data_IF_959825566618
#
_entry.id   IF_959825566618
#
_cell.length_a   1.000
_cell.length_b   1.000
_cell.length_c   1.000
_cell.angle_alpha   90.00
_cell.angle_beta   90.00
_cell.angle_gamma   90.00
#
_symmetry.space_group_name_H-M   'P 1'
#
loop_
_entity.id
_entity.type
_entity.pdbx_description
1 polymer ?
#
# COMPACT_ATOMS: atom_id res chain seq x y z
N UNK A 1 33.72 -44.70 -50.30
CA UNK A 1 34.00 -44.90 -48.94
C UNK A 1 32.75 -44.63 -48.57
N UNK A 2 31.81 -45.67 -48.02
CA UNK A 2 30.68 -45.44 -47.55
C UNK A 2 30.48 -44.49 -46.16
N UNK A 3 29.47 -43.80 -45.64
CA UNK A 3 29.39 -43.20 -44.65
C UNK A 3 28.13 -43.68 -43.76
N UNK A 4 29.15 -42.98 -42.20
CA UNK A 4 28.14 -43.58 -41.34
C UNK A 4 26.98 -42.89 -40.78
N UNK A 5 26.26 -41.85 -41.90
CA UNK A 5 25.20 -41.41 -41.48
C UNK A 5 23.90 -41.82 -41.55
N UNK A 6 22.71 -41.64 -40.87
CA UNK A 6 21.60 -42.05 -40.58
C UNK A 6 21.05 -41.98 -41.86
N UNK A 7 20.16 -42.97 -42.39
CA UNK A 7 19.48 -42.87 -43.86
C UNK A 7 18.45 -42.25 -43.48
N UNK A 8 17.42 -42.20 -44.61
CA UNK A 8 15.88 -41.27 -44.74
C UNK A 8 15.54 -40.30 -43.68
N UNK A 9 16.80 -40.10 -43.39
CA UNK A 9 16.35 -38.92 -42.04
C UNK A 9 17.39 -37.59 -42.27
N UNK A 10 16.37 -36.72 -42.50
CA UNK A 10 17.22 -35.03 -42.47
C UNK A 10 18.35 -35.16 -41.93
N UNK A 11 19.56 -34.27 -42.02
CA UNK A 11 21.16 -34.15 -40.88
C UNK A 11 21.67 -33.57 -41.30
N UNK A 12 22.27 -32.33 -40.66
CA UNK A 12 23.42 -31.90 -41.22
C UNK A 12 24.60 -32.33 -41.06
N UNK A 13 25.37 -32.26 -42.47
CA UNK A 13 26.86 -32.92 -42.38
C UNK A 13 27.47 -31.88 -43.02
N UNK A 14 28.34 -32.09 -43.00
CA UNK A 14 30.15 -31.40 -43.79
C UNK A 14 30.23 -32.12 -45.00
N UNK A 15 29.86 -31.58 -46.15
CA UNK A 15 30.35 -32.09 -47.57
C UNK A 15 31.79 -32.26 -47.62
N UNK A 16 31.83 -33.37 -47.98
CA UNK A 16 33.45 -33.69 -48.07
C UNK A 16 34.16 -33.20 -49.17
N UNK A 17 33.78 -32.22 -50.03
CA UNK A 17 34.60 -31.24 -51.23
C UNK A 17 34.66 -30.22 -50.80
N UNK A 18 33.49 -29.51 -49.97
CA UNK A 18 34.50 -28.06 -50.25
C UNK A 18 34.47 -28.02 -48.40
N UNK A 19 33.82 -28.59 -47.04
CA UNK A 19 33.51 -28.25 -45.18
C UNK A 19 32.26 -27.56 -45.19
N UNK A 20 31.62 -27.42 -45.93
CA UNK A 20 30.23 -26.23 -46.01
C UNK A 20 29.29 -27.07 -45.06
N UNK A 21 28.82 -26.81 -43.83
CA UNK A 21 27.49 -27.58 -43.21
C UNK A 21 26.17 -27.46 -44.44
N UNK A 22 25.81 -28.38 -44.41
CA UNK A 22 24.59 -28.67 -45.79
C UNK A 22 23.37 -29.61 -45.05
N UNK A 23 22.18 -29.53 -45.53
CA UNK A 23 21.42 -30.41 -44.93
C UNK A 23 21.61 -31.94 -46.24
N UNK A 24 21.13 -32.94 -45.65
CA UNK A 24 22.05 -34.21 -46.38
C UNK A 24 19.89 -35.44 -46.15
N UNK A 25 19.95 -35.73 -46.48
CA UNK A 25 18.98 -37.16 -46.81
C UNK A 25 19.83 -38.37 -47.27
N UNK A 26 20.36 -39.19 -46.71
CA UNK A 26 21.14 -40.73 -47.60
C UNK A 26 20.01 -41.79 -47.54
N UNK A 27 19.92 -41.90 -48.39
CA UNK A 27 18.94 -43.08 -48.64
C UNK A 27 19.73 -44.50 -49.06
N UNK A 28 21.42 -44.75 -49.10
CA UNK A 28 22.33 -46.07 -48.97
C UNK A 28 23.21 -44.88 -48.57
N UNK A 29 23.90 -46.11 -47.84
CA UNK A 29 25.12 -45.91 -47.23
C UNK A 29 26.61 -45.63 -48.22
N UNK A 30 26.34 -46.06 -49.13
CA UNK A 30 26.92 -45.55 -50.63
C UNK A 30 26.90 -44.69 -51.00
N UNK A 31 25.72 -43.37 -50.49
CA UNK A 31 25.43 -42.24 -51.22
C UNK A 31 26.91 -41.07 -51.30
N UNK A 32 26.87 -40.50 -51.60
CA UNK A 32 28.42 -39.27 -51.55
C UNK A 32 27.66 -38.04 -50.90
N UNK A 33 28.43 -37.98 -49.84
CA UNK A 33 27.92 -36.91 -48.85
C UNK A 33 28.69 -35.27 -49.37
N UNK A 34 28.66 -35.52 -50.41
CA UNK A 34 28.55 -34.08 -51.81
C UNK A 34 27.58 -32.62 -51.98
N UNK A 35 27.67 -31.63 -51.27
CA UNK A 35 26.74 -30.84 -51.67
C UNK A 35 26.01 -30.90 -53.07
N UNK A 36 24.65 -30.27 -53.39
CA UNK A 36 24.29 -30.31 -54.96
C UNK A 36 25.26 -29.30 -55.51
N UNK A 37 26.14 -28.42 -55.16
CA UNK A 37 26.88 -27.24 -55.77
C UNK A 37 28.05 -28.34 -56.20
N UNK A 38 28.84 -29.11 -55.46
CA UNK A 38 29.65 -29.81 -55.79
C UNK A 38 30.13 -30.85 -56.43
N UNK A 39 28.32 -31.52 -56.62
CA UNK A 39 27.65 -32.64 -57.51
C UNK A 39 28.25 -32.51 -59.07
N UNK A 40 28.08 -31.09 -59.37
CA UNK A 40 28.25 -31.00 -60.14
C UNK A 40 29.99 -30.97 -60.97
N UNK A 41 30.68 -31.01 -60.07
CA UNK A 41 32.33 -31.07 -60.09
C UNK A 41 33.03 -31.89 -60.05
N UNK A 42 32.02 -33.25 -60.08
CA UNK A 42 33.03 -34.48 -60.02
C UNK A 42 33.16 -35.11 -61.72
N UNK A 43 34.38 -34.68 -61.66
CA UNK A 43 35.31 -34.91 -63.17
C UNK A 43 37.18 -34.71 -62.62
N UNK A 44 37.96 -35.27 -63.90
CA UNK A 44 39.13 -35.05 -63.90
C UNK A 44 39.49 -33.70 -63.82
N UNK A 45 38.68 -32.80 -64.10
CA UNK A 45 39.04 -31.26 -64.31
C UNK A 45 38.23 -30.62 -63.14
N UNK A 46 38.73 -30.53 -61.56
CA UNK A 46 38.40 -30.62 -60.32
C UNK A 46 39.00 -29.64 -59.62
N UNK A 47 39.64 -28.64 -59.38
CA UNK A 47 40.07 -28.09 -58.49
C UNK A 47 39.86 -26.59 -58.94
N UNK A 48 40.01 -25.83 -59.69
CA UNK A 48 40.20 -24.90 -60.50
C UNK A 48 38.92 -24.22 -60.98
N UNK A 49 37.99 -25.04 -61.12
CA UNK A 49 36.71 -24.78 -61.85
C UNK A 49 35.70 -24.68 -60.35
N UNK A 50 35.81 -25.91 -59.89
CA UNK A 50 35.10 -25.33 -58.67
C UNK A 50 35.64 -24.53 -57.60
N UNK A 51 36.94 -24.21 -57.37
CA UNK A 51 37.50 -22.90 -56.82
C UNK A 51 36.76 -22.05 -57.13
N UNK A 52 37.09 -21.40 -58.23
CA UNK A 52 36.17 -20.03 -59.05
C UNK A 52 34.49 -20.18 -58.83
N UNK A 53 33.83 -21.53 -58.83
CA UNK A 53 32.83 -21.39 -58.26
C UNK A 53 32.16 -21.11 -57.19
N UNK A 54 33.09 -21.36 -56.26
CA UNK A 54 32.66 -20.86 -54.41
C UNK A 54 33.10 -19.73 -54.92
N UNK A 55 34.35 -18.81 -55.36
CA UNK A 55 34.76 -17.77 -55.29
C UNK A 55 33.41 -16.96 -55.53
N UNK A 56 32.74 -17.43 -57.10
CA UNK A 56 31.88 -16.75 -57.37
C UNK A 56 30.70 -16.56 -56.63
N UNK A 57 30.18 -17.71 -55.56
CA UNK A 57 28.96 -17.85 -54.78
C UNK A 57 29.74 -16.70 -53.81
N UNK A 58 30.85 -16.81 -53.03
CA UNK A 58 31.08 -16.11 -51.85
C UNK A 58 30.70 -14.53 -52.39
N UNK A 59 31.24 -14.32 -53.38
CA UNK A 59 31.27 -12.92 -54.04
C UNK A 59 30.13 -12.42 -54.13
N UNK A 60 29.00 -13.36 -54.49
CA UNK A 60 27.88 -12.92 -54.45
C UNK A 60 26.93 -12.61 -53.25
N UNK A 61 26.97 -13.80 -52.23
CA UNK A 61 26.49 -13.49 -50.73
C UNK A 61 27.50 -12.14 -50.53
N UNK A 62 28.51 -11.94 -50.06
CA UNK A 62 29.37 -10.88 -49.79
C UNK A 62 28.57 -9.49 -50.41
N UNK A 63 28.04 -9.66 -51.71
CA UNK A 63 27.76 -8.38 -52.40
C UNK A 63 26.12 -8.29 -51.71
N UNK A 64 25.31 -9.05 -51.65
CA UNK A 64 24.18 -9.28 -51.34
C UNK A 64 24.06 -9.08 -49.53
N UNK A 65 24.91 -9.22 -48.93
CA UNK A 65 25.13 -8.92 -47.55
C UNK A 65 25.59 -7.33 -47.33
N UNK A 66 26.95 -6.75 -48.38
CA UNK A 66 26.84 -5.51 -48.29
C UNK A 66 25.45 -5.01 -48.56
N UNK A 67 24.96 -4.91 -49.37
CA UNK A 67 23.74 -4.23 -50.02
C UNK A 67 22.66 -4.63 -48.76
N UNK A 68 22.22 -5.53 -48.22
CA UNK A 68 21.11 -5.37 -46.81
C UNK A 68 21.56 -4.47 -45.89
N UNK A 69 23.27 -4.61 -45.61
CA UNK A 69 23.44 -3.95 -44.46
C UNK A 69 23.82 -2.27 -44.93
N UNK A 70 23.80 -2.06 -45.79
CA UNK A 70 23.42 -0.56 -46.61
C UNK A 70 21.86 -0.31 -46.21
N UNK A 71 21.28 -0.69 -46.89
CA UNK A 71 19.64 -0.77 -46.57
C UNK A 71 19.32 -0.74 -45.06
N UNK A 72 20.03 -1.82 -44.29
CA UNK A 72 19.68 -1.66 -42.69
C UNK A 72 20.39 -0.23 -41.91
N UNK A 73 21.30 -0.15 -42.25
CA UNK A 73 21.97 1.24 -42.14
C UNK A 73 20.94 2.49 -42.61
N UNK A 74 20.27 2.66 -43.39
CA UNK A 74 19.40 3.78 -43.89
C UNK A 74 18.43 3.90 -42.80
N UNK A 75 17.74 2.72 -43.13
CA UNK A 75 16.30 2.04 -42.45
C UNK A 75 16.36 3.01 -40.50
N UNK A 76 17.90 2.29 -39.99
CA UNK A 76 18.01 2.95 -38.48
C UNK A 76 18.26 3.97 -38.23
N UNK A 77 18.93 4.98 -39.44
CA UNK A 77 19.14 6.29 -39.69
C UNK A 77 17.56 6.81 -39.72
N UNK A 78 16.87 6.32 -40.38
CA UNK A 78 15.54 7.37 -40.18
C UNK A 78 14.96 6.99 -39.13
N UNK A 79 14.93 5.65 -38.85
CA UNK A 79 14.39 5.77 -37.06
C UNK A 79 14.77 5.91 -36.62
N UNK A 80 15.91 6.45 -35.88
CA UNK A 80 16.78 7.30 -35.24
C UNK A 80 16.32 8.22 -35.26
N UNK A 81 16.21 9.05 -36.43
CA UNK A 81 15.65 10.63 -36.63
C UNK A 81 14.35 10.88 -35.92
N UNK A 82 13.32 9.67 -36.64
CA UNK A 82 11.72 9.84 -36.14
C UNK A 82 11.97 9.54 -34.92
N UNK A 83 12.61 8.48 -34.13
CA UNK A 83 12.57 8.29 -32.65
C UNK A 83 13.11 9.84 -32.17
N UNK A 84 14.01 10.24 -32.40
CA UNK A 84 13.96 11.62 -31.59
C UNK A 84 13.57 12.85 -31.69
N UNK A 85 12.75 13.00 -33.04
CA UNK A 85 12.21 14.21 -33.11
C UNK A 85 10.10 13.43 -32.21
N UNK A 86 10.04 12.45 -31.97
CA UNK A 86 9.16 12.23 -31.22
C UNK A 86 9.29 12.31 -29.75
N UNK A 87 10.79 11.99 -29.48
CA UNK A 87 11.29 12.30 -27.63
C UNK A 87 11.31 14.04 -28.16
N UNK A 88 11.69 14.44 -28.72
CA UNK A 88 11.11 16.31 -28.72
C UNK A 88 9.68 16.44 -28.54
N UNK A 89 9.34 16.34 -29.28
CA UNK A 89 8.05 16.51 -29.19
C UNK A 89 7.24 16.51 -27.69
N UNK A 90 7.46 15.34 -26.94
CA UNK A 90 6.97 14.49 -25.94
C UNK A 90 7.70 15.31 -24.80
N UNK A 91 8.88 15.56 -24.87
CA UNK A 91 9.73 16.67 -23.58
C UNK A 91 9.05 17.67 -23.51
N UNK A 92 8.55 18.71 -24.83
CA UNK A 92 8.07 19.79 -25.08
C UNK A 92 6.92 19.72 -24.24
N UNK A 93 5.47 18.37 -24.86
CA UNK A 93 4.47 18.67 -24.30
C UNK A 93 4.40 18.38 -22.50
N UNK A 94 5.74 17.44 -22.35
CA UNK A 94 5.63 17.20 -20.36
C UNK A 94 5.99 18.46 -19.74
N UNK A 95 6.89 19.33 -20.78
CA UNK A 95 7.22 21.23 -20.53
C UNK A 95 5.64 22.01 -20.45
N UNK A 96 4.86 21.81 -21.40
CA UNK A 96 3.77 22.85 -21.62
C UNK A 96 2.72 22.49 -20.25
N UNK A 97 2.57 20.92 -19.77
CA UNK A 97 2.08 20.23 -18.73
C UNK A 97 2.44 20.67 -17.66
N UNK A 98 3.43 20.65 -17.23
CA UNK A 98 4.33 21.20 -15.98
C UNK A 98 4.45 22.59 -15.94
N UNK A 99 4.05 23.46 -16.93
CA UNK A 99 3.76 25.03 -16.72
C UNK A 99 2.36 25.25 -16.39
N UNK A 100 1.41 24.24 -17.42
CA UNK A 100 0.22 24.55 -16.69
C UNK A 100 -0.68 24.10 -15.49
N UNK A 101 0.56 22.95 -14.82
CA UNK A 101 0.04 22.93 -13.78
C UNK A 101 0.73 23.33 -12.89
N UNK A 102 1.88 24.08 -13.00
CA UNK A 102 2.56 24.81 -11.98
C UNK A 102 1.77 26.52 -12.09
N UNK A 103 1.42 26.70 -12.99
CA UNK A 103 0.58 27.82 -13.51
C UNK A 103 -0.49 28.11 -12.90
N UNK A 104 -0.99 26.71 -12.99
CA UNK A 104 -3.05 26.75 -12.10
C UNK A 104 -2.85 26.55 -10.77
N UNK A 105 -1.41 25.81 -10.39
CA UNK A 105 -1.24 25.98 -8.78
C UNK A 105 -0.91 27.37 -8.05
N UNK A 106 0.01 28.26 -9.05
CA UNK A 106 -0.11 29.31 -8.39
C UNK A 106 -0.78 30.67 -8.66
N UNK A 107 -2.24 30.25 -9.50
CA UNK A 107 -2.84 30.87 -10.23
C UNK A 107 -4.35 30.58 -9.16
N UNK A 108 -4.46 29.57 -9.51
CA UNK A 108 -5.52 29.34 -8.09
C UNK A 108 -5.12 29.74 -6.25
N UNK A 109 -6.18 30.32 -6.26
CA UNK A 109 -5.68 30.58 -4.47
C UNK A 109 -5.43 29.83 -3.65
N UNK A 110 -4.07 30.03 -3.18
CA UNK A 110 -3.36 29.17 -2.64
C UNK A 110 -4.39 28.88 -1.15
N UNK A 111 -5.25 29.81 -0.68
CA UNK A 111 -6.06 29.58 0.23
C UNK A 111 -7.28 28.49 0.10
N UNK A 112 -7.53 28.39 -0.95
CA UNK A 112 -8.47 27.32 -0.85
C UNK A 112 -7.72 25.68 -0.56
N UNK A 113 -6.40 25.60 -0.59
CA UNK A 113 -6.50 23.94 -0.61
C UNK A 113 -5.22 23.95 0.98
N UNK A 114 -4.78 25.48 1.10
CA UNK A 114 -4.32 25.76 2.17
C UNK A 114 -4.91 25.53 3.40
N UNK A 115 -6.11 26.02 3.51
CA UNK A 115 -7.36 26.19 3.98
C UNK A 115 -8.27 25.21 4.19
N UNK A 116 -8.47 24.65 3.49
CA UNK A 116 -8.90 23.00 3.26
C UNK A 116 -8.23 21.68 4.35
N UNK A 117 -6.96 21.98 3.61
CA UNK A 117 -5.98 21.20 4.59
C UNK A 117 -5.49 21.54 5.72
N UNK A 118 -5.67 22.93 6.59
CA UNK A 118 -5.52 23.58 7.95
C UNK A 118 -7.19 23.29 8.35
N UNK A 119 -8.26 23.21 7.82
CA UNK A 119 -9.44 22.76 8.41
C UNK A 119 -9.58 20.87 8.46
N UNK A 120 -8.87 20.24 8.29
CA UNK A 120 -9.00 18.94 7.92
C UNK A 120 -8.23 18.59 9.07
N UNK A 121 -6.51 19.47 9.76
CA UNK A 121 -6.08 19.06 10.37
C UNK A 121 -6.24 19.57 12.01
N UNK A 122 -7.27 20.33 11.61
CA UNK A 122 -8.04 21.16 13.03
C UNK A 122 -9.39 20.01 13.18
N UNK A 123 -10.04 20.03 12.77
CA UNK A 123 -10.77 18.85 12.55
C UNK A 123 -10.36 17.59 13.36
N UNK A 124 -9.46 16.99 12.92
CA UNK A 124 -8.65 15.86 13.16
C UNK A 124 -8.31 15.65 15.05
N UNK A 125 -7.89 17.11 15.14
CA UNK A 125 -7.02 17.37 16.68
C UNK A 125 -8.37 17.85 17.12
N UNK A 126 -9.21 18.49 16.77
CA UNK A 126 -10.89 18.36 17.80
C UNK A 126 -11.04 16.85 18.21
N UNK A 127 -11.43 16.31 16.90
CA UNK A 127 -12.01 14.82 16.82
C UNK A 127 -11.05 13.99 18.28
N UNK A 128 -9.95 13.86 18.19
CA UNK A 128 -9.20 13.35 18.88
C UNK A 128 -9.38 13.75 20.21
N UNK A 129 -9.27 15.01 20.43
CA UNK A 129 -9.82 15.64 21.70
C UNK A 129 -10.93 15.48 22.20
N UNK A 130 -12.32 15.74 22.09
CA UNK A 130 -13.29 15.05 22.25
C UNK A 130 -13.10 13.50 22.42
N UNK A 131 -12.63 12.32 21.55
CA UNK A 131 -12.53 10.99 22.06
C UNK A 131 -11.71 10.88 23.55
N UNK A 132 -10.43 11.91 23.60
CA UNK A 132 -9.96 11.77 25.17
C UNK A 132 -10.63 12.57 26.36
N UNK A 133 -11.77 13.53 25.33
CA UNK A 133 -12.62 13.54 27.14
C UNK A 133 -14.05 12.67 27.46
N UNK A 134 -14.29 12.01 26.05
CA UNK A 134 -15.05 11.14 26.30
C UNK A 134 -14.39 9.62 27.49
N UNK A 135 -13.02 9.67 27.07
CA UNK A 135 -12.42 8.59 28.25
C UNK A 135 -12.41 8.59 29.51
N UNK A 136 -11.92 10.07 29.83
CA UNK A 136 -12.17 10.72 31.06
C UNK A 136 -13.45 10.88 31.37
N UNK A 137 -14.36 11.07 30.56
CA UNK A 137 -15.43 11.34 31.40
C UNK A 137 -16.19 9.83 32.10
N UNK A 138 -16.25 8.77 31.22
CA UNK A 138 -16.30 7.56 31.44
C UNK A 138 -15.49 7.10 32.93
N UNK A 139 -14.09 7.65 33.11
CA UNK A 139 -13.48 7.14 34.09
C UNK A 139 -13.85 8.02 34.95
N UNK A 140 -14.19 8.91 35.22
CA UNK A 140 -14.93 10.04 36.15
C UNK A 140 -16.04 9.95 36.79
N UNK A 141 -16.76 8.85 35.95
CA UNK A 141 -18.11 8.39 36.53
C UNK A 141 -18.27 7.17 36.89
N UNK A 142 -16.49 6.15 36.56
CA UNK A 142 -16.50 5.05 37.35
C UNK A 142 -16.03 5.62 39.31
N UNK A 143 -15.11 6.67 38.89
CA UNK A 143 -14.39 7.15 39.82
C UNK A 143 -15.65 7.33 41.22
N UNK A 144 -17.03 8.41 40.45
CA UNK A 144 -17.60 8.71 41.06
C UNK A 144 -18.75 7.54 41.48
N UNK A 145 -19.03 6.01 40.79
CA UNK A 145 -19.54 5.41 41.71
C UNK A 145 -19.28 4.90 42.58
N UNK A 146 -17.70 4.65 42.29
CA UNK A 146 -16.73 4.11 43.68
C UNK A 146 -16.81 5.14 45.05
N UNK A 147 -17.11 6.26 44.29
CA UNK A 147 -17.11 7.39 45.74
C UNK A 147 -18.22 6.83 46.48
N UNK A 148 -19.69 7.13 45.65
CA UNK A 148 -20.75 6.39 46.40
C UNK A 148 -20.96 5.44 47.27
N UNK A 149 -19.79 4.20 46.78
CA UNK A 149 -20.11 2.73 47.61
C UNK A 149 -19.23 2.98 48.71
N UNK A 150 -17.95 3.88 48.87
CA UNK A 150 -17.27 3.81 49.38
C UNK A 150 -16.73 5.28 49.76
N UNK A 151 -17.37 5.54 50.74
CA UNK A 151 -17.74 7.23 51.45
C UNK A 151 -17.52 7.06 52.94
N UNK A 152 -17.29 8.28 53.79
CA UNK A 152 -17.28 8.11 55.52
C UNK A 152 -18.21 9.12 55.29
N UNK A 153 -19.46 8.83 56.22
CA UNK A 153 -20.62 9.78 57.02
C UNK A 153 -19.94 10.57 57.58
N UNK A 154 -20.57 11.72 57.57
CA UNK A 154 -20.08 12.83 58.43
C UNK A 154 -20.38 12.69 60.06
N UNK A 155 -18.79 12.83 60.42
CA UNK A 155 -18.22 12.29 61.87
C UNK A 155 -18.28 10.41 62.41
N UNK A 156 -18.22 10.11 61.14
CA UNK A 156 -17.97 8.21 61.23
C UNK A 156 -16.70 8.25 61.11
N UNK A 157 -15.80 6.90 61.71
CA UNK A 157 -14.77 6.83 61.76
C UNK A 157 -14.53 5.45 60.73
N UNK A 158 -15.67 5.53 60.54
CA UNK A 158 -15.53 3.69 59.35
C UNK A 158 -16.02 4.54 57.90
N UNK A 159 -15.78 3.30 56.83
CA UNK A 159 -15.59 3.67 55.56
C UNK A 159 -17.38 2.89 55.31
N UNK A 160 -18.75 3.10 54.54
CA UNK A 160 -19.42 2.35 54.09
C UNK A 160 -19.22 1.14 53.78
N UNK A 161 -18.35 0.63 53.53
CA UNK A 161 -17.88 -0.84 53.43
C UNK A 161 -17.71 -1.32 54.63
N UNK A 162 -17.77 -1.12 55.61
CA UNK A 162 -17.36 -1.14 56.96
C UNK A 162 -15.98 -1.50 57.54
N UNK A 163 -14.83 -1.06 56.79
CA UNK A 163 -13.36 -0.95 57.39
C UNK A 163 -13.55 0.36 58.02
N UNK A 164 -12.61 0.57 58.80
CA UNK A 164 -12.07 1.94 59.83
C UNK A 164 -11.71 2.74 58.07
N UNK A 165 -12.23 4.31 57.91
CA UNK A 165 -11.24 5.02 57.08
C UNK A 165 -10.05 5.06 56.81
N UNK A 166 -9.05 4.65 57.58
CA UNK A 166 -8.26 4.69 57.68
C UNK A 166 -7.20 4.05 57.00
N UNK A 167 -7.93 2.53 56.59
CA UNK A 167 -7.20 1.20 56.08
C UNK A 167 -8.21 0.74 55.38
N UNK A 168 -8.85 1.40 54.86
CA UNK A 168 -9.80 1.32 53.48
C UNK A 168 -8.83 1.36 52.10
N UNK A 169 -8.23 0.70 51.65
CA UNK A 169 -7.45 1.15 50.46
C UNK A 169 -8.03 2.00 49.07
N UNK A 170 -9.51 1.39 49.02
CA UNK A 170 -10.77 2.30 48.15
C UNK A 170 -10.87 3.93 48.01
N UNK A 171 -10.81 3.55 49.82
CA UNK A 171 -11.33 5.10 50.20
C UNK A 171 -9.68 6.23 50.09
N UNK A 172 -9.02 5.62 50.46
CA UNK A 172 -7.51 6.29 50.27
C UNK A 172 -6.81 6.29 48.65
N UNK A 173 -7.39 5.75 47.87
CA UNK A 173 -7.08 6.14 46.80
C UNK A 173 -8.28 6.89 46.10
N UNK A 174 -9.56 7.00 46.62
CA UNK A 174 -10.64 7.81 46.40
C UNK A 174 -10.34 9.45 46.62
N UNK A 175 -9.39 9.35 48.00
CA UNK A 175 -9.11 10.67 48.73
C UNK A 175 -8.23 11.28 47.99
N UNK A 176 -7.58 10.91 46.83
CA UNK A 176 -6.01 11.87 46.18
C UNK A 176 -7.24 12.21 45.04
N UNK A 177 -7.67 12.16 44.61
CA UNK A 177 -8.47 12.15 43.72
C UNK A 177 -10.28 12.85 43.64
N UNK A 178 -10.19 13.30 44.90
CA UNK A 178 -11.69 13.81 45.43
C UNK A 178 -11.86 15.65 44.55
N UNK A 179 -11.01 15.96 44.62
CA UNK A 179 -11.40 17.64 44.50
C UNK A 179 -11.15 17.21 42.62
N UNK A 180 -10.23 16.86 42.18
CA UNK A 180 -11.22 16.25 40.48
C UNK A 180 -12.24 16.03 40.43
N UNK A 181 -12.61 14.65 41.11
CA UNK A 181 -13.83 14.42 40.36
C UNK A 181 -15.07 15.30 41.50
N UNK A 182 -15.28 16.23 42.62
CA UNK A 182 -16.17 17.53 42.57
C UNK A 182 -16.02 18.26 41.25
N UNK A 183 -14.78 18.85 40.79
CA UNK A 183 -14.91 20.09 40.19
C UNK A 183 -15.41 19.32 38.55
N UNK A 184 -15.16 18.03 38.15
CA UNK A 184 -15.82 17.29 36.95
C UNK A 184 -17.21 17.15 36.76
N UNK A 185 -17.67 16.82 38.69
CA UNK A 185 -19.11 16.50 38.89
C UNK A 185 -20.05 18.34 38.76
N UNK A 186 -19.46 18.75 39.28
CA UNK A 186 -20.04 20.27 39.34
C UNK A 186 -20.08 20.52 38.00
N UNK A 187 -19.04 20.44 37.24
CA UNK A 187 -19.14 21.02 36.08
C UNK A 187 -20.80 20.26 35.06
N UNK A 188 -20.32 19.20 35.31
CA UNK A 188 -21.30 17.81 34.47
C UNK A 188 -22.83 18.12 35.12
N UNK A 189 -23.18 18.27 36.41
CA UNK A 189 -23.92 18.89 36.88
C UNK A 189 -25.07 20.37 36.14
N UNK A 190 -23.94 21.14 35.91
CA UNK A 190 -24.60 22.63 35.43
C UNK A 190 -24.63 21.92 34.23
N UNK A 191 -23.80 21.32 33.22
CA UNK A 191 -23.94 20.71 31.46
C UNK A 191 -25.63 20.15 31.72
N UNK A 192 -26.14 19.26 32.77
CA UNK A 192 -27.05 18.42 32.69
C UNK A 192 -28.24 19.80 32.92
N UNK A 193 -27.98 20.66 34.01
CA UNK A 193 -29.40 22.05 33.94
C UNK A 193 -29.29 22.37 32.88
N UNK A 194 -28.23 22.80 32.33
CA UNK A 194 -28.79 23.74 30.92
C UNK A 194 -29.23 23.14 29.94
N UNK A 195 -29.60 21.60 29.99
CA UNK A 195 -29.95 20.71 28.83
C UNK A 195 -28.74 20.04 27.91
N UNK A 196 -27.47 20.35 28.05
CA UNK A 196 -26.34 20.17 27.39
C UNK A 196 -26.23 19.08 27.41
N UNK A 197 -25.33 17.90 26.88
CA UNK A 197 -24.59 16.62 26.82
C UNK A 197 -23.61 16.62 28.28
N UNK A 198 -24.06 15.91 29.03
CA UNK A 198 -23.15 15.96 30.03
C UNK A 198 -22.39 14.30 30.42
N UNK A 199 -21.94 13.72 30.95
CA UNK A 199 -21.22 13.11 31.27
C UNK A 199 -21.48 11.87 32.88
N UNK A 200 -22.34 12.48 33.72
CA UNK A 200 -23.16 11.27 34.98
C UNK A 200 -23.78 10.49 34.61
N UNK A 201 -23.53 9.82 35.32
CA UNK A 201 -24.32 8.38 35.26
C UNK A 201 -25.53 8.67 35.54
N UNK A 202 -26.54 7.49 35.05
CA UNK A 202 -27.56 7.45 34.88
C UNK A 202 -28.51 7.77 36.29
N UNK A 203 -27.68 6.55 36.94
CA UNK A 203 -28.01 7.31 38.93
C UNK A 203 -27.88 8.04 39.61
N UNK A 204 -27.38 9.22 39.27
CA UNK A 204 -26.87 10.24 39.69
C UNK A 204 -27.82 10.97 40.25
N UNK A 205 -28.49 12.04 41.07
CA UNK A 205 -29.20 12.82 41.42
C UNK A 205 -30.16 13.69 40.58
N UNK A 206 -28.98 14.12 39.70
CA UNK A 206 -28.88 15.31 38.66
C UNK A 206 -29.36 14.91 37.36
N UNK A 207 -29.36 13.92 36.89
CA UNK A 207 -30.10 12.72 36.21
C UNK A 207 -31.88 12.76 36.43
N UNK A 208 -32.34 13.33 35.73
CA UNK A 208 -33.68 12.72 35.80
C UNK A 208 -34.08 11.30 35.24
N UNK A 209 -34.63 10.63 35.65
CA UNK A 209 -35.24 9.28 35.48
C UNK A 209 -35.84 9.64 34.29
N UNK A 210 -36.27 8.82 33.43
CA UNK A 210 -36.93 9.03 32.23
C UNK A 210 -38.41 8.44 32.64
N UNK A 211 -38.98 8.13 34.06
CA UNK A 211 -40.09 8.22 34.30
C UNK A 211 -40.31 9.83 35.25
N UNK A 212 -39.43 11.12 35.38
CA UNK A 212 -39.76 11.86 35.74
C UNK A 212 -40.08 12.05 37.63
N UNK A 213 -39.66 11.30 38.19
CA UNK A 213 -39.42 11.49 39.77
C UNK A 213 -38.34 12.18 40.25
N UNK A 214 -38.07 13.28 40.73
CA UNK A 214 -37.16 13.90 41.31
C UNK A 214 -37.56 13.49 42.94
N UNK A 215 -35.72 12.17 43.07
CA UNK A 215 -36.11 11.58 44.40
C UNK A 215 -35.37 12.68 45.54
N UNK A 216 -37.05 13.54 45.59
CA UNK A 216 -36.95 14.05 46.78
C UNK A 216 -37.55 13.00 48.59
N UNK A 217 -36.49 13.59 49.52
CA UNK A 217 -35.77 12.71 50.29
C UNK A 217 -37.23 12.20 51.19
N UNK A 218 -36.84 11.13 51.99
CA UNK A 218 -38.59 10.40 53.05
C UNK A 218 -37.64 10.00 53.74
N UNK A 219 -37.43 10.69 55.10
CA UNK A 219 -36.60 9.92 56.46
C UNK A 219 -37.15 8.72 56.47
N UNK A 220 -36.01 7.52 56.78
CA UNK A 220 -36.58 6.17 57.44
C UNK A 220 -36.35 6.78 59.11
N UNK A 221 -37.74 7.11 59.20
CA UNK A 221 -37.52 7.25 61.03
C UNK A 221 -37.41 5.78 61.75
N UNK A 222 -36.64 5.46 62.84
CA UNK A 222 -36.39 4.49 63.97
C UNK A 222 -37.93 4.27 64.69
N UNK A 223 -38.19 3.00 64.10
CA UNK A 223 -39.36 2.43 65.29
C UNK A 223 -38.42 1.46 65.88
N UNK A 224 -38.05 0.75 66.84
CA UNK A 224 -37.93 0.33 68.02
C UNK A 224 -39.00 -0.29 68.28
N UNK A 225 -39.12 -1.24 68.63
CA UNK A 225 -40.08 -2.88 68.60
C UNK A 225 -39.65 -3.43 69.89
N UNK A 226 -39.92 -2.73 71.04
CA UNK A 226 -39.14 -3.51 72.12
C UNK A 226 -40.52 -5.25 72.29
N UNK A 227 -39.97 -5.63 73.23
CA UNK A 227 -40.56 -7.06 73.39
C UNK A 227 -41.87 -6.79 73.44
N UNK A 228 -42.64 -8.25 73.61
CA UNK A 228 -43.12 -9.39 74.73
C UNK A 228 -42.28 -10.62 74.54
#
# INVERSE_FOLDING_TARGET
MPHDYALHTALQARCLCCGSLQPFTFSSPSDQVVCAHCRSHLGPEKAERRDLAHIALWRGISEAQALAAADAAEQAETDAAAASARISELEAKVTELSATVIGQFDSAPASGIREELQSDLVRRAERATELANRRTDRMMAVLWRAATLHHVAAGAAACSCGKPAATCPELRILNSEQQALRDWEAKNVALAASGARHALPPEHPAVPDAAGTAGGATAYSSRRKQRN
#
